data_IF_982961900393
#
_entry.id   IF_982961900393
#
_cell.length_a   1.000
_cell.length_b   1.000
_cell.length_c   1.000
_cell.angle_alpha   90.00
_cell.angle_beta   90.00
_cell.angle_gamma   90.00
#
_symmetry.space_group_name_H-M   'P 1'
#
loop_
_entity.id
_entity.type
_entity.pdbx_description
1 polymer ?
2 non-polymer ?
3 non-polymer ?
4 non-polymer ?
5 non-polymer ?
6 non-polymer ?
7 non-polymer ?
8 water ?
#
# COMPACT_ATOMS: atom_id res chain seq x y z
N UNK A 29 -13.73 20.42 -8.70
CA UNK A 29 -12.56 19.88 -9.39
C UNK A 29 -12.98 18.70 -10.26
N UNK A 30 -12.35 18.57 -11.42
CA UNK A 30 -12.44 17.36 -12.23
C UNK A 30 -11.07 16.70 -12.26
N UNK A 31 -11.00 15.43 -11.87
CA UNK A 31 -9.75 14.68 -11.87
C UNK A 31 -9.90 13.55 -12.87
N UNK A 32 -9.10 13.59 -13.93
CA UNK A 32 -9.21 12.68 -15.07
C UNK A 32 -8.20 11.56 -15.00
N UNK A 33 -8.66 10.34 -15.32
CA UNK A 33 -7.83 9.15 -15.29
C UNK A 33 -7.30 8.85 -16.68
N UNK A 34 -6.00 8.57 -16.77
CA UNK A 34 -5.38 8.04 -17.98
C UNK A 34 -4.62 6.76 -17.64
N UNK A 35 -4.75 5.76 -18.49
CA UNK A 35 -4.20 4.44 -18.23
C UNK A 35 -2.97 4.23 -19.09
N UNK A 36 -1.91 3.75 -18.48
CA UNK A 36 -0.61 3.58 -19.11
C UNK A 36 0.01 2.26 -18.66
N UNK A 37 1.16 1.90 -19.20
CA UNK A 37 1.84 0.68 -18.76
C UNK A 37 3.35 0.85 -18.86
N UNK A 38 4.06 -0.01 -18.18
CA UNK A 38 5.52 -0.12 -18.31
C UNK A 38 5.90 -1.58 -18.16
N UNK A 39 7.11 -1.92 -18.57
CA UNK A 39 7.65 -3.26 -18.39
C UNK A 39 8.30 -3.33 -17.01
N UNK A 40 7.72 -4.13 -16.13
CA UNK A 40 8.26 -4.34 -14.80
C UNK A 40 9.33 -5.42 -14.79
N UNK A 41 9.83 -5.72 -13.60
CA UNK A 41 10.89 -6.71 -13.49
C UNK A 41 10.38 -8.05 -14.02
N UNK A 42 11.23 -8.77 -14.75
CA UNK A 42 10.82 -10.00 -15.42
C UNK A 42 10.04 -9.75 -16.68
N UNK A 43 10.04 -8.54 -17.20
CA UNK A 43 9.25 -8.14 -18.36
C UNK A 43 7.76 -8.47 -18.19
N UNK A 44 7.25 -8.25 -16.99
CA UNK A 44 5.81 -8.30 -16.73
C UNK A 44 5.20 -6.96 -17.09
N UNK A 45 4.09 -6.98 -17.82
CA UNK A 45 3.38 -5.74 -18.15
C UNK A 45 2.70 -5.19 -16.90
N UNK A 46 3.08 -4.00 -16.46
CA UNK A 46 2.49 -3.33 -15.31
C UNK A 46 1.60 -2.20 -15.80
N UNK A 47 0.32 -2.27 -15.49
CA UNK A 47 -0.64 -1.22 -15.84
C UNK A 47 -0.74 -0.26 -14.68
N UNK A 48 -0.84 1.04 -14.97
CA UNK A 48 -1.06 2.03 -13.95
C UNK A 48 -1.99 3.13 -14.44
N UNK A 49 -2.67 3.73 -13.48
CA UNK A 49 -3.49 4.93 -13.69
C UNK A 49 -2.73 6.18 -13.29
N UNK A 50 -2.97 7.25 -14.04
CA UNK A 50 -2.58 8.58 -13.62
C UNK A 50 -3.84 9.43 -13.52
N UNK A 51 -4.05 10.02 -12.35
CA UNK A 51 -5.19 10.86 -12.07
C UNK A 51 -4.75 12.31 -11.98
N UNK A 52 -5.23 13.14 -12.91
CA UNK A 52 -4.73 14.50 -13.05
C UNK A 52 -5.86 15.48 -12.81
N UNK A 53 -5.79 16.36 -11.80
CA UNK A 53 -6.85 17.34 -11.59
C UNK A 53 -6.66 18.54 -12.50
N UNK A 54 -7.73 19.28 -12.73
CA UNK A 54 -7.69 20.50 -13.53
C UNK A 54 -7.29 21.71 -12.68
N UNK A 55 -6.11 21.61 -12.08
CA UNK A 55 -5.53 22.68 -11.27
C UNK A 55 -4.01 22.48 -11.33
N UNK A 56 -3.29 23.50 -10.94
CA UNK A 56 -1.84 23.39 -10.96
C UNK A 56 -1.37 22.26 -10.02
N UNK A 57 -0.46 21.39 -10.45
CA UNK A 57 -0.08 20.22 -9.66
C UNK A 57 0.76 20.60 -8.45
N UNK A 58 0.21 20.35 -7.27
CA UNK A 58 0.89 20.75 -6.04
C UNK A 58 1.86 19.70 -5.53
N UNK A 59 1.69 18.45 -5.92
CA UNK A 59 2.58 17.35 -5.57
C UNK A 59 2.10 16.13 -6.34
N UNK A 60 2.92 15.07 -6.33
CA UNK A 60 2.54 13.80 -6.92
C UNK A 60 2.47 12.75 -5.82
N UNK A 61 1.51 11.85 -5.95
CA UNK A 61 1.29 10.73 -5.03
C UNK A 61 1.53 9.46 -5.82
N UNK A 62 2.30 8.52 -5.29
CA UNK A 62 2.52 7.23 -5.89
C UNK A 62 1.93 6.21 -4.91
N UNK A 63 0.91 5.49 -5.35
CA UNK A 63 0.05 4.70 -4.48
C UNK A 63 0.17 3.21 -4.75
N UNK A 64 0.34 2.43 -3.69
CA UNK A 64 0.44 0.97 -3.73
C UNK A 64 -0.74 0.32 -3.00
N UNK A 65 -1.55 -0.42 -3.75
CA UNK A 65 -2.66 -1.18 -3.19
C UNK A 65 -2.16 -2.43 -2.49
N UNK A 66 -3.08 -3.14 -1.85
CA UNK A 66 -2.76 -4.32 -1.09
C UNK A 66 -3.03 -5.66 -1.77
N UNK A 67 -2.96 -6.72 -0.96
CA UNK A 67 -3.07 -8.09 -1.42
C UNK A 67 -4.39 -8.29 -2.13
N UNK A 68 -4.32 -8.86 -3.33
CA UNK A 68 -5.52 -9.32 -3.99
C UNK A 68 -6.43 -8.28 -4.58
N UNK A 69 -6.16 -7.00 -4.35
CA UNK A 69 -6.99 -5.93 -4.89
C UNK A 69 -6.28 -5.31 -6.09
N UNK A 70 -6.53 -4.05 -6.38
CA UNK A 70 -6.03 -3.41 -7.59
C UNK A 70 -6.29 -1.91 -7.44
N UNK A 71 -5.74 -1.13 -8.35
CA UNK A 71 -5.77 0.32 -8.22
C UNK A 71 -7.13 0.93 -8.49
N UNK A 72 -8.03 0.25 -9.17
CA UNK A 72 -9.36 0.81 -9.38
C UNK A 72 -10.26 0.69 -8.16
N UNK A 73 -9.81 0.13 -7.06
CA UNK A 73 -10.50 0.29 -5.77
C UNK A 73 -10.11 1.58 -5.09
N UNK A 74 -9.33 2.45 -5.75
CA UNK A 74 -8.85 3.70 -5.19
C UNK A 74 -9.34 4.92 -5.94
N UNK A 75 -10.32 4.79 -6.84
CA UNK A 75 -10.78 5.94 -7.61
C UNK A 75 -11.14 7.09 -6.68
N UNK A 76 -11.92 6.81 -5.63
CA UNK A 76 -12.39 7.88 -4.75
C UNK A 76 -11.26 8.52 -3.98
N UNK A 77 -10.24 7.77 -3.64
CA UNK A 77 -9.05 8.31 -2.99
C UNK A 77 -8.36 9.28 -3.95
N UNK A 78 -8.11 8.83 -5.18
CA UNK A 78 -7.46 9.69 -6.16
C UNK A 78 -8.27 10.93 -6.44
N UNK A 79 -9.59 10.81 -6.45
CA UNK A 79 -10.42 11.98 -6.73
C UNK A 79 -10.38 12.98 -5.59
N UNK A 80 -10.31 12.50 -4.35
CA UNK A 80 -10.18 13.39 -3.22
C UNK A 80 -8.81 14.06 -3.19
N UNK A 81 -7.75 13.31 -3.48
CA UNK A 81 -6.41 13.89 -3.55
C UNK A 81 -6.33 14.90 -4.69
N UNK A 82 -7.02 14.63 -5.80
CA UNK A 82 -7.02 15.59 -6.90
C UNK A 82 -7.71 16.88 -6.52
N UNK A 83 -8.77 16.81 -5.72
CA UNK A 83 -9.43 18.02 -5.25
C UNK A 83 -8.49 18.89 -4.43
N UNK A 84 -7.43 18.31 -3.88
CA UNK A 84 -6.40 19.04 -3.18
C UNK A 84 -5.23 19.43 -4.07
N UNK A 85 -5.35 19.22 -5.37
CA UNK A 85 -4.29 19.56 -6.29
C UNK A 85 -3.21 18.52 -6.49
N UNK A 86 -3.42 17.28 -6.09
CA UNK A 86 -2.42 16.24 -6.17
C UNK A 86 -2.68 15.31 -7.35
N UNK A 87 -1.61 14.95 -8.04
CA UNK A 87 -1.64 14.02 -9.16
C UNK A 87 -1.32 12.64 -8.62
N UNK A 88 -2.18 11.66 -8.84
CA UNK A 88 -1.97 10.31 -8.28
C UNK A 88 -1.62 9.32 -9.35
N UNK A 89 -0.52 8.60 -9.14
CA UNK A 89 -0.07 7.47 -9.95
C UNK A 89 -0.34 6.22 -9.15
N UNK A 90 -1.04 5.25 -9.71
CA UNK A 90 -1.39 4.04 -8.96
C UNK A 90 -1.26 2.83 -9.87
N UNK A 91 -0.36 1.90 -9.56
CA UNK A 91 -0.15 0.71 -10.36
C UNK A 91 -0.98 -0.44 -9.89
N UNK A 92 -1.30 -1.35 -10.78
CA UNK A 92 -1.72 -2.71 -10.39
C UNK A 92 -0.43 -3.51 -10.23
N UNK A 93 -0.14 -4.03 -9.05
CA UNK A 93 1.07 -4.82 -8.88
C UNK A 93 1.02 -6.02 -9.81
N UNK A 94 2.21 -6.60 -10.06
CA UNK A 94 2.26 -7.86 -10.78
C UNK A 94 1.31 -8.84 -10.15
N UNK A 95 0.66 -9.62 -10.98
CA UNK A 95 -0.26 -10.61 -10.48
C UNK A 95 -1.57 -10.09 -9.97
N UNK A 96 -1.87 -8.81 -10.21
CA UNK A 96 -3.07 -8.16 -9.73
C UNK A 96 -3.71 -7.37 -10.84
N UNK A 97 -5.04 -7.25 -10.75
CA UNK A 97 -5.79 -6.35 -11.62
C UNK A 97 -5.49 -6.58 -13.06
N UNK A 98 -5.17 -5.51 -13.77
CA UNK A 98 -4.94 -5.48 -15.20
C UNK A 98 -3.51 -5.84 -15.55
N UNK A 99 -2.59 -5.91 -14.59
CA UNK A 99 -1.19 -6.18 -14.89
C UNK A 99 -1.03 -7.67 -15.19
N UNK A 100 0.09 -7.99 -15.84
CA UNK A 100 0.45 -9.37 -16.12
C UNK A 100 0.99 -10.08 -14.91
N UNK A 101 1.46 -11.32 -15.15
CA UNK A 101 2.04 -12.16 -14.11
C UNK A 101 1.02 -13.16 -13.57
N UNK A 102 1.51 -14.30 -13.08
CA UNK A 102 0.64 -15.24 -12.42
C UNK A 102 -0.05 -14.55 -11.25
N UNK A 103 -1.33 -14.81 -11.08
CA UNK A 103 -2.07 -14.10 -10.04
C UNK A 103 -1.41 -14.33 -8.68
N UNK A 104 -1.33 -13.23 -7.94
CA UNK A 104 -0.78 -13.15 -6.59
C UNK A 104 0.56 -13.85 -6.42
N UNK A 105 1.36 -13.97 -7.47
CA UNK A 105 2.67 -14.59 -7.39
C UNK A 105 3.73 -13.56 -7.16
N UNK A 106 4.62 -13.79 -6.19
CA UNK A 106 5.84 -13.01 -6.02
C UNK A 106 6.86 -13.92 -5.34
N UNK A 107 8.15 -13.73 -5.66
CA UNK A 107 9.24 -14.53 -5.12
C UNK A 107 10.20 -13.74 -4.25
N UNK A 108 10.01 -12.44 -4.09
CA UNK A 108 10.84 -11.59 -3.23
C UNK A 108 10.17 -10.23 -3.10
N UNK A 109 10.25 -9.61 -1.93
CA UNK A 109 9.73 -8.25 -1.76
C UNK A 109 10.29 -7.30 -2.80
N UNK A 110 11.53 -7.54 -3.25
CA UNK A 110 12.16 -6.63 -4.20
C UNK A 110 11.45 -6.58 -5.53
N UNK A 111 10.69 -7.60 -5.91
CA UNK A 111 9.91 -7.49 -7.12
C UNK A 111 8.92 -6.36 -7.02
N UNK A 112 8.21 -6.29 -5.90
CA UNK A 112 7.23 -5.24 -5.70
C UNK A 112 7.89 -3.88 -5.53
N UNK A 113 8.98 -3.80 -4.77
CA UNK A 113 9.60 -2.50 -4.58
C UNK A 113 10.27 -2.00 -5.83
N UNK A 114 10.76 -2.90 -6.68
CA UNK A 114 11.36 -2.48 -7.95
C UNK A 114 10.32 -1.84 -8.86
N UNK A 115 9.17 -2.45 -9.01
CA UNK A 115 8.15 -1.87 -9.88
C UNK A 115 7.61 -0.58 -9.29
N UNK A 116 7.49 -0.52 -7.95
CA UNK A 116 7.08 0.73 -7.32
C UNK A 116 8.11 1.80 -7.61
N UNK A 117 9.39 1.49 -7.50
CA UNK A 117 10.44 2.46 -7.82
C UNK A 117 10.33 2.94 -9.26
N UNK A 118 10.04 2.04 -10.20
CA UNK A 118 9.88 2.46 -11.58
C UNK A 118 8.77 3.50 -11.68
N UNK A 119 7.65 3.28 -10.99
CA UNK A 119 6.56 4.24 -11.02
C UNK A 119 6.96 5.57 -10.38
N UNK A 120 7.67 5.54 -9.26
CA UNK A 120 8.16 6.78 -8.68
C UNK A 120 9.03 7.53 -9.69
N UNK A 121 9.86 6.82 -10.45
CA UNK A 121 10.70 7.49 -11.40
C UNK A 121 9.90 8.13 -12.52
N UNK A 122 8.83 7.47 -12.98
CA UNK A 122 7.99 8.06 -14.03
C UNK A 122 7.37 9.34 -13.52
N UNK A 123 6.80 9.30 -12.31
CA UNK A 123 6.19 10.49 -11.74
C UNK A 123 7.19 11.61 -11.55
N UNK A 124 8.40 11.28 -11.11
CA UNK A 124 9.45 12.26 -10.84
C UNK A 124 9.85 12.94 -12.14
N UNK A 125 9.99 12.19 -13.21
CA UNK A 125 10.39 12.79 -14.47
C UNK A 125 9.26 13.61 -15.09
N UNK A 126 7.99 13.23 -14.86
CA UNK A 126 6.87 13.96 -15.44
C UNK A 126 6.59 15.25 -14.70
N UNK A 127 6.86 15.29 -13.41
CA UNK A 127 6.62 16.44 -12.56
C UNK A 127 7.87 16.74 -11.74
N UNK A 128 8.93 17.19 -12.39
CA UNK A 128 10.22 17.33 -11.68
C UNK A 128 10.27 18.40 -10.61
N UNK A 129 9.39 19.37 -10.64
CA UNK A 129 9.30 20.36 -9.58
C UNK A 129 8.45 19.98 -8.39
N UNK A 130 7.80 18.84 -8.39
CA UNK A 130 6.83 18.51 -7.36
C UNK A 130 7.41 17.67 -6.24
N UNK A 131 6.94 17.93 -5.03
CA UNK A 131 7.14 17.01 -3.90
C UNK A 131 6.52 15.66 -4.23
N UNK A 132 7.11 14.61 -3.68
CA UNK A 132 6.70 13.23 -3.93
C UNK A 132 6.19 12.58 -2.65
N UNK A 133 4.98 12.07 -2.74
CA UNK A 133 4.31 11.37 -1.65
C UNK A 133 4.17 9.93 -2.03
N UNK A 134 4.54 9.03 -1.13
CA UNK A 134 4.35 7.59 -1.32
C UNK A 134 3.30 7.13 -0.34
N UNK A 135 2.31 6.38 -0.82
CA UNK A 135 1.16 6.00 -0.05
C UNK A 135 0.88 4.53 -0.30
N UNK A 136 0.69 3.77 0.77
CA UNK A 136 0.36 2.35 0.62
C UNK A 136 -0.63 1.88 1.66
N UNK A 137 -1.47 0.90 1.28
CA UNK A 137 -2.42 0.24 2.18
C UNK A 137 -2.05 -1.23 2.36
N UNK A 138 -1.96 -1.67 3.61
CA UNK A 138 -1.91 -3.09 3.98
C UNK A 138 -0.65 -3.73 3.38
N UNK A 139 -0.74 -4.74 2.54
CA UNK A 139 0.47 -5.22 1.85
C UNK A 139 1.18 -4.08 1.16
N UNK A 140 0.44 -3.18 0.55
CA UNK A 140 1.02 -2.03 -0.12
C UNK A 140 1.71 -1.09 0.83
N UNK A 141 1.23 -1.03 2.07
CA UNK A 141 1.96 -0.29 3.10
C UNK A 141 3.26 -0.96 3.48
N UNK A 142 3.31 -2.29 3.48
CA UNK A 142 4.57 -2.98 3.62
C UNK A 142 5.52 -2.72 2.48
N UNK A 143 5.01 -2.70 1.25
CA UNK A 143 5.83 -2.39 0.10
C UNK A 143 6.39 -0.98 0.20
N UNK A 144 5.54 0.00 0.54
CA UNK A 144 5.98 1.40 0.62
C UNK A 144 6.98 1.58 1.75
N UNK A 145 6.76 0.95 2.89
CA UNK A 145 7.75 0.99 3.97
C UNK A 145 9.09 0.42 3.50
N UNK A 146 9.05 -0.75 2.88
CA UNK A 146 10.25 -1.42 2.41
C UNK A 146 10.99 -0.54 1.40
N UNK A 147 10.22 0.10 0.51
CA UNK A 147 10.78 1.04 -0.45
C UNK A 147 11.48 2.18 0.26
N UNK A 148 10.78 2.77 1.22
CA UNK A 148 11.29 3.96 1.90
C UNK A 148 12.53 3.71 2.71
N UNK A 149 12.67 2.55 3.34
CA UNK A 149 13.89 2.28 4.09
C UNK A 149 15.07 2.02 3.16
N UNK A 150 14.81 1.57 1.94
CA UNK A 150 15.87 1.39 0.94
C UNK A 150 16.25 2.69 0.27
N UNK A 151 15.29 3.61 0.08
CA UNK A 151 15.51 4.86 -0.62
C UNK A 151 14.97 6.03 0.19
N UNK A 152 15.55 6.27 1.37
CA UNK A 152 14.94 7.22 2.31
C UNK A 152 15.01 8.64 1.84
N UNK A 153 15.83 8.92 0.83
CA UNK A 153 16.03 10.23 0.24
C UNK A 153 15.22 10.45 -1.02
N UNK A 154 14.48 9.45 -1.50
CA UNK A 154 13.86 9.49 -2.82
C UNK A 154 12.37 9.84 -2.80
N UNK A 155 11.86 10.39 -1.70
CA UNK A 155 10.47 10.81 -1.56
C UNK A 155 10.47 11.84 -0.45
N UNK A 156 9.38 12.62 -0.38
CA UNK A 156 9.25 13.68 0.60
C UNK A 156 8.33 13.34 1.75
N UNK A 157 7.24 12.61 1.53
CA UNK A 157 6.24 12.32 2.56
C UNK A 157 5.76 10.91 2.37
N UNK A 158 5.46 10.19 3.46
CA UNK A 158 4.90 8.86 3.40
C UNK A 158 3.59 8.78 4.17
N UNK A 159 2.62 8.11 3.59
CA UNK A 159 1.33 7.84 4.22
C UNK A 159 1.05 6.36 4.13
N UNK A 160 0.75 5.74 5.27
CA UNK A 160 0.48 4.30 5.34
C UNK A 160 -0.86 4.04 5.96
N UNK A 161 -1.69 3.25 5.31
CA UNK A 161 -2.97 2.77 5.83
C UNK A 161 -2.75 1.35 6.31
N UNK A 162 -2.94 1.08 7.59
CA UNK A 162 -2.85 -0.27 8.17
C UNK A 162 -1.69 -1.06 7.56
N UNK A 163 -0.46 -0.55 7.67
CA UNK A 163 0.62 -1.19 6.91
C UNK A 163 0.99 -2.56 7.45
N UNK A 164 1.24 -3.49 6.53
CA UNK A 164 1.61 -4.86 6.90
C UNK A 164 3.10 -4.93 7.15
N UNK A 165 3.50 -4.44 8.32
CA UNK A 165 4.92 -4.35 8.67
C UNK A 165 5.28 -5.28 9.84
N UNK A 166 4.38 -6.15 10.25
CA UNK A 166 4.66 -7.14 11.30
C UNK A 166 3.94 -8.45 10.99
N UNK A 167 4.16 -8.97 9.78
CA UNK A 167 3.45 -10.16 9.35
C UNK A 167 3.73 -11.33 10.25
N UNK A 168 4.92 -11.39 10.84
CA UNK A 168 5.25 -12.49 11.73
C UNK A 168 4.39 -12.54 12.98
N UNK A 169 3.70 -11.47 13.29
CA UNK A 169 2.80 -11.49 14.44
C UNK A 169 1.39 -11.90 14.04
N UNK A 170 1.10 -12.04 12.74
CA UNK A 170 -0.24 -12.28 12.22
C UNK A 170 -0.48 -13.71 11.79
N UNK A 171 0.56 -14.50 11.56
CA UNK A 171 0.40 -15.87 11.11
C UNK A 171 0.99 -16.81 12.15
N UNK A 172 0.53 -18.05 12.18
CA UNK A 172 1.03 -19.01 13.11
C UNK A 172 2.48 -19.40 12.78
N UNK A 173 3.20 -19.95 13.73
CA UNK A 173 4.56 -20.42 13.43
C UNK A 173 4.60 -21.41 12.29
N UNK A 174 3.61 -22.29 12.16
CA UNK A 174 3.56 -23.26 11.07
C UNK A 174 3.43 -22.54 9.73
N UNK A 175 2.53 -21.57 9.64
CA UNK A 175 2.36 -20.84 8.40
C UNK A 175 3.65 -20.09 8.05
N UNK A 176 4.29 -19.48 9.03
CA UNK A 176 5.53 -18.76 8.78
C UNK A 176 6.62 -19.69 8.28
N UNK A 177 6.76 -20.88 8.84
CA UNK A 177 7.74 -21.81 8.31
C UNK A 177 7.43 -22.17 6.88
N UNK A 178 6.18 -22.52 6.59
CA UNK A 178 5.82 -22.90 5.23
C UNK A 178 6.10 -21.79 4.26
N UNK A 179 5.74 -20.57 4.61
CA UNK A 179 5.96 -19.46 3.72
C UNK A 179 7.45 -19.22 3.50
N UNK A 180 8.23 -19.21 4.57
CA UNK A 180 9.65 -18.96 4.48
C UNK A 180 10.35 -20.02 3.66
N UNK A 181 9.99 -21.29 3.82
CA UNK A 181 10.71 -22.35 3.14
C UNK A 181 10.21 -22.55 1.72
N UNK A 182 8.96 -22.26 1.43
CA UNK A 182 8.40 -22.55 0.13
C UNK A 182 8.12 -21.34 -0.72
N UNK A 183 8.22 -20.14 -0.19
CA UNK A 183 7.78 -18.97 -0.92
C UNK A 183 8.63 -18.58 -2.11
N UNK A 184 9.81 -19.14 -2.29
CA UNK A 184 10.55 -18.94 -3.54
C UNK A 184 10.29 -20.06 -4.53
N UNK A 185 10.29 -21.32 -4.09
CA UNK A 185 10.13 -22.42 -5.05
C UNK A 185 8.67 -22.60 -5.46
N UNK A 186 7.72 -22.48 -4.52
CA UNK A 186 6.30 -22.70 -4.82
C UNK A 186 5.55 -21.47 -4.35
N UNK A 187 5.80 -20.34 -4.97
CA UNK A 187 5.23 -19.11 -4.44
C UNK A 187 3.74 -19.09 -4.46
N UNK A 188 3.08 -19.85 -5.31
CA UNK A 188 1.64 -19.87 -5.37
C UNK A 188 0.98 -20.82 -4.39
N UNK A 189 1.73 -21.54 -3.57
CA UNK A 189 1.11 -22.47 -2.62
C UNK A 189 0.25 -21.73 -1.62
N UNK A 190 -1.03 -22.08 -1.45
CA UNK A 190 -1.86 -21.35 -0.45
C UNK A 190 -1.42 -21.67 0.96
N UNK A 191 -1.30 -20.65 1.80
CA UNK A 191 -0.85 -20.87 3.19
C UNK A 191 -1.80 -20.32 4.24
N UNK A 192 -2.67 -19.36 3.96
CA UNK A 192 -3.40 -18.65 5.02
C UNK A 192 -4.73 -18.15 4.46
N UNK A 193 -5.80 -18.39 5.19
CA UNK A 193 -7.11 -17.83 4.85
C UNK A 193 -7.17 -16.34 5.16
N UNK A 194 -7.89 -15.62 4.32
CA UNK A 194 -8.18 -14.21 4.54
C UNK A 194 -9.69 -14.03 4.79
N UNK A 195 -10.06 -13.48 5.94
CA UNK A 195 -11.48 -13.25 6.27
C UNK A 195 -11.93 -11.95 5.58
N UNK A 196 -12.58 -12.13 4.43
CA UNK A 196 -13.00 -11.01 3.59
C UNK A 196 -13.98 -10.11 4.29
N UNK A 197 -14.72 -10.64 5.26
CA UNK A 197 -15.71 -9.86 5.99
C UNK A 197 -15.05 -8.85 6.92
N UNK A 198 -13.76 -8.97 7.17
CA UNK A 198 -13.07 -8.05 8.03
C UNK A 198 -12.54 -6.82 7.31
N UNK A 199 -12.70 -6.72 5.99
CA UNK A 199 -12.10 -5.59 5.29
C UNK A 199 -12.82 -4.31 5.62
N UNK A 200 -14.14 -4.34 5.87
CA UNK A 200 -14.92 -3.13 6.06
C UNK A 200 -16.19 -3.49 6.80
N UNK A 201 -16.67 -2.52 7.59
CA UNK A 201 -17.94 -2.58 8.28
C UNK A 201 -19.13 -2.46 7.33
N UNK A 202 -18.91 -1.87 6.15
CA UNK A 202 -19.95 -1.57 5.17
C UNK A 202 -20.18 -2.82 4.32
N UNK A 203 -21.31 -3.49 4.44
CA UNK A 203 -21.53 -4.70 3.63
C UNK A 203 -21.43 -4.46 2.14
N UNK A 204 -21.69 -3.25 1.67
CA UNK A 204 -21.58 -3.03 0.24
C UNK A 204 -20.13 -3.03 -0.22
N UNK A 205 -19.20 -2.64 0.65
CA UNK A 205 -17.78 -2.74 0.32
C UNK A 205 -17.38 -4.19 0.25
N UNK A 206 -17.80 -4.99 1.23
CA UNK A 206 -17.49 -6.42 1.21
C UNK A 206 -18.07 -7.08 -0.04
N UNK A 207 -19.31 -6.77 -0.37
CA UNK A 207 -19.93 -7.36 -1.54
C UNK A 207 -19.20 -6.95 -2.82
N UNK A 208 -18.85 -5.69 -2.95
CA UNK A 208 -18.15 -5.23 -4.16
C UNK A 208 -16.78 -5.87 -4.30
N UNK A 209 -16.11 -6.16 -3.20
CA UNK A 209 -14.85 -6.91 -3.24
C UNK A 209 -15.10 -8.34 -3.68
N UNK A 210 -16.09 -9.00 -3.11
CA UNK A 210 -16.33 -10.41 -3.38
C UNK A 210 -16.80 -10.65 -4.80
N UNK A 211 -17.49 -9.70 -5.43
CA UNK A 211 -18.01 -9.87 -6.77
C UNK A 211 -17.10 -9.30 -7.85
N UNK A 212 -15.99 -8.70 -7.49
CA UNK A 212 -15.08 -8.10 -8.47
C UNK A 212 -14.27 -9.18 -9.14
N UNK A 213 -14.38 -9.37 -10.46
CA UNK A 213 -13.63 -10.43 -11.12
C UNK A 213 -12.13 -10.18 -11.16
N UNK A 214 -11.68 -8.98 -10.87
CA UNK A 214 -10.25 -8.70 -10.84
C UNK A 214 -9.63 -8.87 -9.46
N UNK A 215 -10.40 -9.17 -8.42
CA UNK A 215 -9.89 -9.40 -7.06
C UNK A 215 -9.56 -10.87 -6.92
N UNK A 216 -8.50 -11.17 -6.18
CA UNK A 216 -8.18 -12.56 -5.83
C UNK A 216 -9.11 -13.07 -4.75
N UNK A 217 -9.81 -14.15 -5.04
CA UNK A 217 -10.80 -14.69 -4.10
C UNK A 217 -10.28 -15.90 -3.34
N UNK A 218 -9.04 -16.28 -3.53
CA UNK A 218 -8.47 -17.43 -2.84
C UNK A 218 -7.69 -17.03 -1.61
N UNK A 219 -6.79 -17.92 -1.21
CA UNK A 219 -6.05 -17.77 0.02
C UNK A 219 -4.76 -17.01 -0.20
N UNK A 220 -4.17 -16.54 0.89
CA UNK A 220 -2.86 -15.90 0.83
C UNK A 220 -1.82 -16.93 0.39
N UNK A 221 -1.02 -16.62 -0.62
CA UNK A 221 0.01 -17.56 -1.09
C UNK A 221 1.35 -17.42 -0.35
N UNK A 222 2.14 -18.48 -0.46
CA UNK A 222 3.44 -18.57 0.22
C UNK A 222 4.38 -17.45 -0.18
N UNK A 223 4.40 -17.05 -1.46
CA UNK A 223 5.37 -16.06 -1.91
C UNK A 223 5.10 -14.70 -1.31
N UNK A 224 3.85 -14.26 -1.33
CA UNK A 224 3.50 -13.00 -0.67
C UNK A 224 3.74 -13.11 0.83
N UNK A 225 3.39 -14.24 1.43
CA UNK A 225 3.66 -14.41 2.85
C UNK A 225 5.13 -14.23 3.17
N UNK A 226 6.00 -14.86 2.38
CA UNK A 226 7.43 -14.72 2.56
C UNK A 226 7.87 -13.26 2.39
N UNK A 227 7.39 -12.60 1.35
CA UNK A 227 7.79 -11.23 1.09
C UNK A 227 7.42 -10.32 2.24
N UNK A 228 6.22 -10.52 2.81
CA UNK A 228 5.83 -9.70 3.96
C UNK A 228 6.62 -10.09 5.20
N UNK A 229 6.94 -11.35 5.37
CA UNK A 229 7.82 -11.73 6.47
C UNK A 229 9.18 -11.08 6.31
N UNK A 230 9.68 -10.90 5.07
CA UNK A 230 10.96 -10.21 4.88
C UNK A 230 10.89 -8.80 5.45
N UNK A 231 9.79 -8.12 5.26
CA UNK A 231 9.61 -6.77 5.78
C UNK A 231 9.45 -6.78 7.30
N UNK A 232 8.61 -7.66 7.81
CA UNK A 232 8.27 -7.65 9.22
C UNK A 232 9.43 -8.03 10.11
N UNK A 233 10.21 -9.02 9.70
CA UNK A 233 11.21 -9.58 10.61
C UNK A 233 12.22 -8.55 11.01
N UNK A 234 12.48 -7.58 10.14
CA UNK A 234 13.51 -6.58 10.42
C UNK A 234 12.97 -5.17 10.56
N UNK A 235 11.66 -5.00 10.66
CA UNK A 235 11.10 -3.65 10.70
C UNK A 235 11.74 -2.83 11.83
N UNK A 236 11.88 -3.32 13.05
CA UNK A 236 12.42 -2.42 14.09
C UNK A 236 13.84 -1.99 13.82
N UNK A 237 14.63 -2.80 13.13
CA UNK A 237 16.02 -2.46 12.86
C UNK A 237 16.16 -1.53 11.65
N UNK A 238 15.20 -1.58 10.74
CA UNK A 238 15.26 -0.79 9.52
C UNK A 238 14.51 0.53 9.61
N UNK A 239 13.42 0.58 10.38
CA UNK A 239 12.61 1.79 10.50
C UNK A 239 13.42 3.01 10.91
N UNK A 240 14.50 2.90 11.69
CA UNK A 240 15.29 4.11 12.00
C UNK A 240 15.85 4.80 10.77
N UNK A 241 15.93 4.13 9.63
CA UNK A 241 16.42 4.76 8.41
C UNK A 241 15.42 5.74 7.79
N UNK A 242 14.18 5.68 8.20
CA UNK A 242 13.26 6.71 7.76
C UNK A 242 13.66 8.05 8.33
N UNK A 243 13.62 9.00 7.49
CA UNK A 243 13.89 10.36 7.90
C UNK A 243 12.75 11.31 7.57
N UNK A 244 12.03 11.02 6.52
CA UNK A 244 10.97 11.91 6.08
C UNK A 244 9.71 11.77 6.94
N UNK A 245 8.80 12.73 6.86
CA UNK A 245 7.57 12.66 7.67
C UNK A 245 6.72 11.46 7.27
N UNK A 246 5.99 10.97 8.28
CA UNK A 246 5.17 9.78 8.15
C UNK A 246 3.85 9.97 8.86
N UNK A 247 2.77 9.60 8.17
CA UNK A 247 1.43 9.51 8.73
C UNK A 247 0.96 8.08 8.57
N UNK A 248 0.51 7.48 9.69
CA UNK A 248 -0.07 6.14 9.69
C UNK A 248 -1.52 6.26 10.09
N UNK A 249 -2.40 5.53 9.41
CA UNK A 249 -3.84 5.51 9.67
C UNK A 249 -4.23 4.09 10.02
N UNK A 250 -5.06 3.91 11.05
CA UNK A 250 -5.43 2.55 11.43
C UNK A 250 -6.77 2.57 12.16
N UNK A 251 -7.64 1.63 11.79
CA UNK A 251 -8.90 1.47 12.50
C UNK A 251 -8.71 0.65 13.77
N UNK A 252 -9.35 1.08 14.85
CA UNK A 252 -9.13 0.37 16.11
C UNK A 252 -9.73 -1.03 16.08
N UNK A 253 -10.74 -1.28 15.25
CA UNK A 253 -11.39 -2.59 15.20
C UNK A 253 -10.91 -3.43 14.04
N UNK A 254 -9.74 -3.12 13.50
CA UNK A 254 -9.12 -3.88 12.43
C UNK A 254 -8.79 -5.27 12.93
N UNK A 255 -9.48 -6.31 12.44
CA UNK A 255 -9.13 -7.69 12.81
C UNK A 255 -8.13 -8.34 11.87
N UNK A 256 -7.84 -7.72 10.75
CA UNK A 256 -6.84 -8.30 9.87
C UNK A 256 -5.43 -7.96 10.33
N UNK A 257 -5.16 -6.68 10.58
CA UNK A 257 -3.87 -6.24 11.09
C UNK A 257 -4.12 -5.52 12.41
N UNK A 258 -3.74 -6.06 13.55
CA UNK A 258 -4.00 -5.38 14.82
C UNK A 258 -3.30 -4.01 14.89
N UNK A 259 -4.03 -3.04 15.44
CA UNK A 259 -3.57 -1.66 15.51
C UNK A 259 -2.28 -1.53 16.32
N UNK A 260 -2.06 -2.42 17.29
CA UNK A 260 -0.81 -2.30 18.07
C UNK A 260 0.42 -2.41 17.19
N UNK A 261 0.35 -3.06 16.03
CA UNK A 261 1.49 -3.07 15.15
C UNK A 261 1.86 -1.70 14.60
N UNK A 262 0.86 -0.85 14.31
CA UNK A 262 1.15 0.51 13.86
C UNK A 262 1.67 1.35 15.01
N UNK A 263 1.22 1.09 16.22
CA UNK A 263 1.78 1.78 17.37
C UNK A 263 3.27 1.44 17.51
N UNK A 264 3.64 0.18 17.29
CA UNK A 264 5.04 -0.21 17.35
C UNK A 264 5.82 0.43 16.22
N UNK A 265 5.27 0.46 15.00
CA UNK A 265 5.97 1.08 13.90
C UNK A 265 6.35 2.51 14.23
N UNK A 266 5.40 3.30 14.74
CA UNK A 266 5.72 4.71 14.91
C UNK A 266 6.75 4.92 16.01
N UNK A 267 6.88 3.99 16.96
CA UNK A 267 7.94 4.07 17.95
C UNK A 267 9.31 3.76 17.38
N UNK A 268 9.40 3.07 16.25
CA UNK A 268 10.67 2.61 15.67
C UNK A 268 11.21 3.52 14.56
N UNK A 269 10.36 4.29 13.90
CA UNK A 269 10.87 5.08 12.81
C UNK A 269 11.80 6.17 13.34
N UNK A 270 12.68 6.60 12.47
CA UNK A 270 13.64 7.64 12.80
C UNK A 270 13.03 9.03 12.81
N UNK A 271 12.13 9.31 11.88
CA UNK A 271 11.67 10.68 11.73
C UNK A 271 10.92 11.20 12.94
N UNK A 272 11.20 12.45 13.28
CA UNK A 272 10.55 13.14 14.37
C UNK A 272 9.11 13.49 14.01
N UNK A 273 8.84 13.75 12.74
CA UNK A 273 7.50 14.13 12.30
C UNK A 273 6.74 12.88 11.91
N UNK A 274 6.27 12.16 12.93
CA UNK A 274 5.55 10.90 12.76
C UNK A 274 4.28 10.92 13.59
N UNK A 275 3.18 10.46 13.00
CA UNK A 275 1.89 10.47 13.68
C UNK A 275 1.09 9.26 13.28
N UNK A 276 0.44 8.65 14.26
CA UNK A 276 -0.54 7.59 14.04
C UNK A 276 -1.91 8.16 14.35
N UNK A 277 -2.81 8.13 13.38
CA UNK A 277 -4.19 8.53 13.59
C UNK A 277 -5.01 7.26 13.73
N UNK A 278 -5.58 7.06 14.92
CA UNK A 278 -6.39 5.90 15.22
C UNK A 278 -7.86 6.27 15.03
N UNK A 279 -8.62 5.44 14.34
CA UNK A 279 -10.03 5.72 14.08
C UNK A 279 -10.89 4.74 14.86
N UNK A 280 -11.52 5.19 15.93
CA UNK A 280 -12.29 4.27 16.78
C UNK A 280 -13.40 3.58 16.02
N UNK A 281 -13.41 2.26 16.13
CA UNK A 281 -14.44 1.43 15.56
C UNK A 281 -14.28 1.10 14.11
N UNK A 282 -13.29 1.65 13.42
CA UNK A 282 -13.13 1.33 12.01
C UNK A 282 -12.45 -0.02 11.80
N UNK A 283 -12.84 -0.67 10.72
CA UNK A 283 -12.25 -1.91 10.23
C UNK A 283 -11.00 -1.61 9.39
N UNK A 284 -10.48 -2.64 8.72
CA UNK A 284 -9.17 -2.58 8.09
C UNK A 284 -9.05 -1.48 7.05
N UNK A 285 -9.96 -1.43 6.08
CA UNK A 285 -9.87 -0.52 4.94
C UNK A 285 -10.44 0.82 5.33
N UNK A 286 -9.65 1.62 6.06
CA UNK A 286 -10.12 2.92 6.51
C UNK A 286 -10.55 3.80 5.36
N UNK A 287 -9.92 3.69 4.17
CA UNK A 287 -10.32 4.52 3.03
C UNK A 287 -11.63 4.10 2.41
N UNK A 288 -12.18 2.94 2.79
CA UNK A 288 -13.46 2.49 2.29
C UNK A 288 -14.55 2.46 3.33
N UNK A 289 -14.25 2.80 4.57
CA UNK A 289 -15.20 2.78 5.65
C UNK A 289 -16.23 3.89 5.50
N UNK A 290 -17.32 3.80 6.26
CA UNK A 290 -18.32 4.87 6.18
C UNK A 290 -17.73 6.23 6.45
N UNK A 291 -16.70 6.30 7.29
CA UNK A 291 -16.06 7.55 7.72
C UNK A 291 -14.96 7.96 6.74
N UNK A 292 -14.88 7.34 5.57
CA UNK A 292 -13.77 7.58 4.66
C UNK A 292 -13.55 9.04 4.34
N UNK A 293 -14.60 9.84 4.25
CA UNK A 293 -14.38 11.25 3.90
C UNK A 293 -13.67 11.99 5.00
N UNK A 294 -13.90 11.62 6.27
CA UNK A 294 -13.14 12.20 7.38
C UNK A 294 -11.70 11.71 7.34
N UNK A 295 -11.47 10.41 7.15
CA UNK A 295 -10.12 9.88 7.02
C UNK A 295 -9.37 10.64 5.93
N UNK A 296 -9.99 10.79 4.77
CA UNK A 296 -9.33 11.45 3.65
C UNK A 296 -9.13 12.93 3.90
N UNK A 297 -10.05 13.61 4.56
CA UNK A 297 -9.81 14.99 4.95
C UNK A 297 -8.58 15.08 5.84
N UNK A 298 -8.42 14.14 6.77
CA UNK A 298 -7.26 14.13 7.65
C UNK A 298 -5.97 13.95 6.84
N UNK A 299 -5.96 13.01 5.90
CA UNK A 299 -4.80 12.80 5.05
C UNK A 299 -4.48 14.06 4.26
N UNK A 300 -5.48 14.70 3.66
CA UNK A 300 -5.24 15.87 2.85
C UNK A 300 -4.71 16.99 3.71
N UNK A 301 -5.25 17.19 4.89
CA UNK A 301 -4.77 18.27 5.76
C UNK A 301 -3.32 18.05 6.16
N UNK A 302 -2.97 16.81 6.48
CA UNK A 302 -1.61 16.46 6.87
C UNK A 302 -0.64 16.70 5.72
N UNK A 303 -1.01 16.26 4.52
CA UNK A 303 -0.17 16.43 3.35
C UNK A 303 -0.01 17.88 2.98
N UNK A 304 -1.10 18.61 2.86
CA UNK A 304 -0.96 19.93 2.25
C UNK A 304 -0.17 20.90 3.13
N UNK A 305 -0.23 20.76 4.44
CA UNK A 305 0.56 21.67 5.23
C UNK A 305 2.05 21.36 5.19
N UNK A 306 2.43 20.18 4.72
CA UNK A 306 3.82 19.73 4.60
C UNK A 306 4.40 19.92 3.21
N UNK A 307 3.65 20.44 2.27
CA UNK A 307 4.23 20.64 0.93
C UNK A 307 5.16 21.82 0.89
X LIG B 1 0.51 -11.01 6.42
X LIG B 1 -0.47 -10.16 5.88
X LIG B 1 -3.92 -6.96 2.40
X LIG B 1 -6.41 -7.34 2.73
X LIG B 1 -7.48 -7.01 1.70
X LIG B 1 -7.11 -5.61 1.22
X LIG B 1 -5.59 -5.71 1.13
X LIG B 1 -5.63 -12.66 10.04
X LIG B 1 -2.20 -9.58 4.19
X LIG B 1 -1.12 -10.44 4.70
X LIG B 1 -0.93 -11.70 4.15
X LIG B 1 0.06 -12.56 4.67
X LIG B 1 0.75 -12.20 5.80
X LIG B 1 -4.69 -12.14 7.88
X LIG B 1 -4.91 -10.77 8.00
X LIG B 1 -4.51 -9.91 6.99
X LIG B 1 -3.85 -10.41 5.88
X LIG B 1 -3.57 -11.76 5.79
X LIG B 1 -4.02 -12.63 6.78
X LIG B 1 -3.49 -8.01 3.33
X LIG B 1 -2.21 -8.55 3.29
X LIG B 1 -3.38 -9.52 4.84
X LIG B 1 -4.23 -8.61 4.28
X LIG B 1 -5.22 -6.69 2.15
X LIG B 1 -5.05 -13.08 8.81
X LIG B 1 -3.04 -6.37 1.76
X LIG B 1 -7.47 -4.61 2.16
X LIG B 1 -0.72 -8.64 6.70
X LIG B 1 0.98 -10.76 7.18
X LIG B 1 -6.64 -6.95 3.60
X LIG B 1 -6.29 -8.29 2.83
X LIG B 1 -8.37 -7.01 2.11
X LIG B 1 -7.45 -7.65 0.96
X LIG B 1 -7.56 -5.41 0.31
X LIG B 1 -5.17 -4.83 1.31
X LIG B 1 -5.32 -6.02 0.23
X LIG B 1 -6.25 -11.94 9.88
X LIG B 1 -4.92 -12.35 10.63
X LIG B 1 -6.09 -13.41 10.45
X LIG B 1 -1.45 -11.98 3.42
X LIG B 1 0.24 -13.38 4.24
X LIG B 1 1.40 -12.79 6.16
X LIG B 1 -5.33 -10.43 8.76
X LIG B 1 -4.69 -8.98 7.06
X LIG B 1 -3.10 -12.11 5.06
X LIG B 1 -3.87 -13.55 6.70
X LIG B 1 -1.49 -8.26 2.75
X LIG B 1 -7.46 -3.86 1.78
X LIG C 1 11.24 -8.83 15.55
X LIG C 1 10.75 -8.91 16.99
X LIG C 1 12.71 -8.49 15.53
X LIG C 1 10.93 -10.13 14.80
X LIG C 1 10.48 -7.75 14.86
X LIG D 1 -24.44 1.17 9.72
X LIG D 1 -23.62 0.35 8.76
X LIG D 1 -24.41 -0.70 8.11
X LIG D 1 -22.56 -0.39 9.58
X LIG D 1 -23.06 1.39 7.80
X LIG D 1 -22.70 0.97 6.39
X LIG D 1 -23.66 0.07 5.87
X LIG D 1 -22.54 2.20 5.50
X LIG D 1 -25.28 1.62 9.19
X LIG D 1 -23.81 1.95 10.15
X LIG D 1 -24.81 0.53 10.51
X LIG D 1 -21.91 0.34 10.06
X LIG D 1 -21.97 -1.02 8.92
X LIG D 1 -23.05 -0.99 10.33
X LIG D 1 -22.15 1.80 8.25
X LIG D 1 -23.78 2.20 7.73
X LIG D 1 -21.75 0.44 6.42
X LIG D 1 -22.18 1.90 4.52
X LIG D 1 -21.84 2.90 5.95
X LIG D 1 -23.51 2.69 5.38
X LIG E 1 -14.79 0.63 -2.00
X LIG E 1 -15.15 2.06 -2.26
X LIG E 1 -13.34 0.35 -3.02
X LIG E 1 -16.03 -0.39 -2.79
X LIG E 1 -13.00 -0.65 -2.89
X LIG E 1 -12.57 1.02 -2.74
X LIG E 1 -13.60 0.50 -4.04
X LIG E 1 -16.97 0.09 -2.73
X LIG E 1 -16.08 -1.33 -2.31
X LIG E 1 -15.77 -0.53 -3.81
X LIG F 1 5.59 20.61 -12.27
X LIG F 1 6.93 19.89 -12.36
X LIG F 1 5.65 21.74 -11.42
X LIG F 1 4.83 19.91 -11.90
X LIG F 1 5.28 20.93 -13.27
X LIG F 1 6.97 19.31 -13.28
X LIG F 1 7.05 19.25 -11.50
X LIG F 1 7.73 20.64 -12.37
X LIG G 1 8.45 13.60 18.08
X LIG G 1 8.47 14.00 19.58
X LIG G 1 7.31 12.90 17.59
X LIG G 1 9.33 12.98 17.89
X LIG G 1 8.55 14.51 17.49
X LIG G 1 9.49 13.90 19.97
X LIG G 1 7.81 13.34 20.15
X LIG G 1 8.14 15.02 19.70
X LIG H 1 -18.72 4.56 15.61
X LIG H 1 -18.64 3.22 15.11
X LIG H 1 -17.36 4.76 16.27
X LIG H 1 -17.20 3.70 17.23
X LIG H 1 -19.54 4.68 16.31
X LIG H 1 -18.87 5.28 14.80
X LIG H 1 -17.32 5.73 16.77
X LIG H 1 -16.56 4.73 15.52
X LIG I 1 10.87 18.59 -5.56
X LIG I 1 11.96 18.97 -6.56
X LIG I 1 11.19 19.02 -4.25
X LIG I 1 10.74 17.52 -5.56
X LIG I 1 9.93 19.06 -5.86
X LIG I 1 11.96 18.24 -7.37
X LIG I 1 12.92 18.99 -6.06
X LIG I 1 11.74 19.96 -6.98
X LIG J 1 0.65 -25.38 4.24
X LIG J 1 0.22 -26.65 4.96
X LIG J 1 0.06 -27.72 3.99
X LIG J 1 -1.07 -26.39 5.75
X LIG J 1 1.28 -27.13 5.95
X LIG J 1 1.50 -26.13 7.06
X LIG J 1 0.97 -24.85 6.84
X LIG J 1 0.78 -26.61 8.30
X LIG J 1 1.70 -25.46 3.95
X LIG J 1 0.52 -24.52 4.90
X LIG J 1 0.04 -25.24 3.34
X LIG J 1 -0.94 -25.51 6.37
X LIG J 1 -1.27 -27.26 6.39
X LIG J 1 -1.89 -26.25 5.06
X LIG J 1 2.22 -27.29 5.42
X LIG J 1 0.97 -28.09 6.38
X LIG J 1 2.58 -26.06 7.14
X LIG J 1 0.26 -25.79 8.76
X LIG J 1 1.51 -27.02 9.00
X LIG J 1 0.07 -27.40 8.03
#
# INVERSE_FOLDING_TARGET
MSYYHHHHHHDYDIPTTENLYFQGAMGSMTTTRTERNFAGIGDVRIVYDVWTPDTAPQAVVVLAHGLGEHARRYDHVAQRLGAAGLVTYALDHRGHGRSGGKRVLVRDISEYTADFDTLVGIATREYPGCKRIVLGHSMGGGIVFAYGVERPDNYDLMVLSAPAVAAQDLVSPVVAVAAKLLGVVVPGLPVQELDFTAISRDPEVVQAYNTDPLVHHGRVPAGIGRALLQVGETMPRRAPALTAPLLVLHGTDDRLIPIEGSRRLVECVGSADVQLKEYPGLYHEVFNEPERNQVLDDVVAWLTERL
7WW C15 C16 C17 C18 C19 C20 C21 C1 C10 C11 C12 C13 C14 C2 C3 C4 C5 C6 C7 C8 C9 N1 N2 N3 O1 O2 O3 CL1 H1 H2 H3 H4 H5 H6 H7 H8 H9 H10 H11 H12 H13 H14 H15 H16 H17 H18 H19 H20
PO4 P O1 O2 O3 O4
MPD C1 C2 O2 CM C3 C4 O4 C5 H11 H12 H13 HM1 HM2 HM3 H31 H32 H4 H51 H52 H53
DMS S O C1 C2 H11 H12 H13 H21 H22 H23
EOH C1 C2 O H11 H12 H21 H22 H23
EOH C1 C2 O H11 H12 H21 H22 H23
EDO C1 O1 C2 O2 H11 H12 H21 H22
EOH C1 C2 O H11 H12 H21 H22 H23
MPD C1 C2 O2 CM C3 C4 O4 C5 H11 H12 H13 HM1 HM2 HM3 H31 H32 H4 H51 H52 H53
#
